data_IF_966959242294
#
_entry.id   IF_966959242294
#
_cell.length_a   1.000
_cell.length_b   1.000
_cell.length_c   1.000
_cell.angle_alpha   90.00
_cell.angle_beta   90.00
_cell.angle_gamma   90.00
#
_symmetry.space_group_name_H-M   'P 1'
#
loop_
_entity.id
_entity.type
_entity.pdbx_description
1 polymer ?
#
# COMPACT_ATOMS: atom_id res chain seq x y z
N UNK A 1 -2.69 -27.84 -30.90
CA UNK A 1 -1.54 -27.85 -31.56
C UNK A 1 -0.75 -28.46 -30.06
N UNK A 2 0.53 -29.49 -30.39
CA UNK A 2 1.22 -29.34 -29.18
C UNK A 2 2.61 -29.20 -29.27
N UNK A 3 2.98 -28.02 -28.83
CA UNK A 3 4.68 -27.94 -29.31
C UNK A 3 5.50 -29.12 -28.60
N UNK A 4 6.11 -29.52 -29.73
CA UNK A 4 7.12 -30.55 -29.05
C UNK A 4 8.51 -29.83 -29.16
N UNK A 5 9.07 -29.89 -27.89
CA UNK A 5 10.40 -29.44 -28.01
C UNK A 5 11.16 -30.23 -28.64
N UNK A 6 12.22 -29.50 -29.57
CA UNK A 6 13.54 -30.78 -30.65
C UNK A 6 14.19 -31.43 -29.37
N UNK A 7 14.53 -31.15 -28.11
CA UNK A 7 15.40 -32.37 -27.46
C UNK A 7 14.75 -32.51 -26.43
N UNK A 8 15.28 -33.93 -25.78
CA UNK A 8 14.84 -34.55 -24.90
C UNK A 8 15.07 -33.25 -23.64
N UNK A 9 14.00 -33.69 -22.53
CA UNK A 9 14.31 -32.84 -21.33
C UNK A 9 15.76 -33.72 -20.43
N UNK A 10 16.37 -32.81 -20.11
CA UNK A 10 17.18 -33.48 -19.15
C UNK A 10 17.32 -32.75 -17.64
N UNK A 11 17.37 -32.95 -16.61
CA UNK A 11 16.96 -32.80 -15.06
C UNK A 11 18.86 -32.31 -14.74
N UNK A 12 18.27 -30.83 -14.73
CA UNK A 12 19.67 -30.08 -14.45
C UNK A 12 20.09 -29.54 -13.17
N UNK A 13 18.63 -29.88 -11.83
CA UNK A 13 19.16 -29.81 -10.55
C UNK A 13 17.77 -29.90 -10.12
N UNK A 14 17.53 -30.53 -8.80
CA UNK A 14 16.69 -30.89 -7.33
C UNK A 14 16.19 -29.42 -6.96
N UNK A 15 15.27 -28.74 -7.10
CA UNK A 15 14.61 -27.64 -5.81
C UNK A 15 13.79 -28.48 -5.08
N UNK A 16 14.06 -28.06 -3.75
CA UNK A 16 13.60 -28.81 -2.90
C UNK A 16 12.45 -27.75 -2.54
N UNK A 17 11.09 -28.29 -2.17
CA UNK A 17 10.27 -27.67 -2.67
C UNK A 17 9.62 -27.72 -1.39
N UNK A 18 9.90 -28.55 -0.49
CA UNK A 18 9.17 -28.71 0.78
C UNK A 18 9.23 -28.03 2.10
N UNK A 19 7.70 -26.99 2.18
CA UNK A 19 7.85 -25.70 3.17
C UNK A 19 7.33 -24.13 2.45
N UNK A 20 8.45 -25.05 0.71
CA UNK A 20 8.02 -23.45 0.09
C UNK A 20 6.60 -22.89 -0.25
N UNK A 21 5.51 -21.74 0.15
CA UNK A 21 5.04 -21.22 -0.19
C UNK A 21 4.57 -20.52 -1.51
N UNK A 22 4.32 -21.34 -2.24
CA UNK A 22 4.05 -20.21 -3.62
C UNK A 22 2.84 -19.62 -3.71
N UNK A 23 2.73 -18.36 -2.69
CA UNK A 23 1.46 -17.37 -2.85
C UNK A 23 1.72 -16.58 -4.42
N UNK A 24 0.54 -16.21 -4.80
CA UNK A 24 0.33 -14.77 -5.60
C UNK A 24 0.60 -13.50 -4.72
N UNK A 25 1.13 -12.71 -5.32
CA UNK A 25 2.10 -11.74 -5.40
C UNK A 25 1.22 -10.61 -4.39
N UNK A 26 -0.08 -10.80 -4.59
CA UNK A 26 -1.37 -10.00 -4.42
C UNK A 26 -1.50 -10.54 -2.96
N UNK A 27 -1.20 -11.81 -2.49
CA UNK A 27 -1.21 -12.26 -0.94
C UNK A 27 -0.45 -11.50 0.21
N UNK A 28 0.88 -10.63 -0.73
CA UNK A 28 1.27 -9.44 0.24
C UNK A 28 0.84 -8.29 -0.22
N UNK A 29 0.03 -8.03 0.19
CA UNK A 29 -1.21 -6.83 0.53
C UNK A 29 -0.75 -6.27 1.52
N UNK A 30 0.50 -5.05 1.67
CA UNK A 30 0.78 -4.24 2.91
C UNK A 30 0.31 -2.53 1.74
N UNK A 31 0.22 -1.98 2.42
CA UNK A 31 -0.13 -0.56 1.72
C UNK A 31 1.26 -0.35 1.03
N UNK A 32 1.63 -0.01 -0.22
CA UNK A 32 3.31 0.37 -0.39
C UNK A 32 3.59 1.33 0.00
N UNK A 33 5.09 1.35 0.41
CA UNK A 33 5.88 2.42 0.95
C UNK A 33 5.39 3.49 0.64
N UNK A 34 4.97 4.17 -1.11
CA UNK A 34 4.99 5.25 -1.63
C UNK A 34 3.24 5.63 -1.50
N UNK A 35 2.75 4.98 -0.83
CA UNK A 35 0.61 5.06 -0.55
C UNK A 35 1.34 5.53 1.35
N UNK A 36 2.04 5.22 2.22
CA UNK A 36 2.32 4.85 3.14
C UNK A 36 2.54 6.42 4.02
N UNK A 37 1.53 6.78 4.90
CA UNK A 37 1.48 8.45 4.93
C UNK A 37 2.31 8.56 6.13
N UNK A 38 4.05 8.39 6.15
CA UNK A 38 4.96 8.34 7.07
C UNK A 38 5.67 10.20 7.42
N UNK A 39 5.21 11.05 6.80
CA UNK A 39 5.65 12.32 7.04
C UNK A 39 4.96 13.12 8.92
N UNK A 40 4.20 12.66 9.49
CA UNK A 40 3.81 13.17 10.49
C UNK A 40 3.08 14.39 10.92
N UNK A 41 3.13 15.23 9.76
CA UNK A 41 2.33 16.38 9.99
C UNK A 41 1.03 16.45 10.67
N UNK A 42 -0.02 15.65 10.27
CA UNK A 42 -1.40 15.28 10.97
C UNK A 42 -1.08 13.36 10.88
N UNK A 43 -1.46 13.59 12.54
CA UNK A 43 -1.37 12.25 12.95
C UNK A 43 -2.95 11.88 12.86
N UNK A 44 -3.28 10.07 12.58
CA UNK A 44 -5.03 10.15 12.84
C UNK A 44 -5.28 9.91 14.08
N UNK A 45 -6.09 10.26 14.75
CA UNK A 45 -6.69 10.42 16.20
C UNK A 45 -6.75 8.86 16.35
N UNK A 46 -6.88 8.70 17.98
CA UNK A 46 -7.03 7.41 18.23
C UNK A 46 -8.01 6.33 18.06
N UNK A 47 -9.10 7.40 16.88
CA UNK A 47 -10.26 6.47 16.87
C UNK A 47 -9.62 6.44 14.99
N UNK A 48 -8.96 6.77 14.55
CA UNK A 48 -8.68 6.44 13.15
C UNK A 48 -9.24 7.51 12.14
N UNK A 49 -9.64 8.74 12.75
CA UNK A 49 -10.12 9.58 12.13
C UNK A 49 -9.11 10.77 12.22
N UNK A 50 -9.22 10.90 10.53
CA UNK A 50 -8.65 12.14 9.82
C UNK A 50 -9.21 13.41 10.90
N UNK A 51 -7.95 14.13 11.20
CA UNK A 51 -8.36 15.33 11.98
C UNK A 51 -8.60 16.14 11.25
N UNK A 52 -9.25 17.48 11.41
CA UNK A 52 -9.95 18.62 10.99
C UNK A 52 -8.78 19.30 10.20
N UNK A 53 -8.86 20.14 9.01
CA UNK A 53 -7.58 21.51 8.65
C UNK A 53 -7.72 22.13 9.85
N UNK A 54 -7.00 22.75 10.00
CA UNK A 54 -6.77 24.17 10.70
C UNK A 54 -7.95 25.53 10.33
N UNK A 55 -8.16 25.97 11.18
CA UNK A 55 -9.10 27.04 11.14
C UNK A 55 -8.60 28.12 10.57
N UNK A 56 -6.87 28.34 10.72
CA UNK A 56 -6.36 29.82 10.16
C UNK A 56 -5.71 29.45 9.29
N UNK A 57 -6.22 28.18 7.91
CA UNK A 57 -5.20 27.60 7.19
C UNK A 57 -5.49 29.02 6.30
N UNK A 58 -6.78 29.30 5.76
CA UNK A 58 -6.93 30.49 4.53
C UNK A 58 -5.92 31.54 4.68
N UNK A 59 -5.58 32.11 6.12
CA UNK A 59 -4.82 33.09 6.86
C UNK A 59 -3.29 32.98 6.42
N UNK A 60 -3.25 31.70 5.73
CA UNK A 60 -1.47 31.53 5.79
C UNK A 60 -1.15 31.39 4.32
N UNK A 61 -0.15 31.35 4.33
CA UNK A 61 0.68 31.50 2.49
C UNK A 61 0.49 30.19 1.68
N UNK A 62 0.28 30.75 0.58
CA UNK A 62 0.12 30.05 -0.07
C UNK A 62 0.39 28.73 -0.49
N UNK A 63 1.85 28.19 0.03
CA UNK A 63 2.85 27.49 -0.29
C UNK A 63 2.43 26.26 1.17
N UNK A 64 2.43 27.20 1.84
CA UNK A 64 1.84 26.50 3.34
C UNK A 64 0.53 25.67 3.27
N UNK A 65 -0.39 26.33 2.53
CA UNK A 65 -1.40 26.09 2.84
C UNK A 65 -2.05 24.41 1.62
N UNK A 66 -0.83 25.00 0.25
CA UNK A 66 -0.90 23.55 -0.36
C UNK A 66 -0.13 22.34 0.32
N UNK A 67 0.49 22.65 0.99
CA UNK A 67 1.28 21.53 2.07
C UNK A 67 0.11 21.20 2.68
N UNK A 68 -0.29 21.89 3.58
CA UNK A 68 -1.61 21.41 4.78
C UNK A 68 -2.67 20.68 3.78
N UNK A 69 -2.74 21.30 2.78
CA UNK A 69 -3.93 20.49 2.20
C UNK A 69 -3.70 19.61 1.81
N UNK A 70 -2.51 19.06 0.65
CA UNK A 70 -1.61 17.89 0.62
C UNK A 70 -1.24 16.97 1.84
N UNK A 71 -1.20 17.40 2.89
CA UNK A 71 -0.49 16.21 3.37
C UNK A 71 -1.83 15.72 3.97
N UNK A 72 -3.09 16.45 4.36
CA UNK A 72 -4.49 16.10 4.89
C UNK A 72 -5.35 15.11 3.72
N UNK A 73 -4.87 15.16 2.53
CA UNK A 73 -5.30 14.31 1.30
C UNK A 73 -4.54 13.19 1.23
N UNK A 74 -3.45 13.32 1.42
CA UNK A 74 -2.36 11.64 1.78
C UNK A 74 -2.87 11.14 2.82
N UNK A 75 -2.76 11.67 4.11
CA UNK A 75 -3.60 10.77 5.22
C UNK A 75 -5.13 10.68 5.03
N UNK A 76 -5.83 10.78 4.68
CA UNK A 76 -6.99 10.80 4.59
C UNK A 76 -6.99 9.23 3.16
N UNK A 77 -6.46 9.38 2.25
CA UNK A 77 -6.16 8.18 1.63
C UNK A 77 -5.40 7.00 2.17
N UNK A 78 -4.78 7.46 3.22
CA UNK A 78 -3.92 6.28 3.91
C UNK A 78 -4.79 5.51 4.81
N UNK A 79 -5.76 6.20 5.15
CA UNK A 79 -6.66 5.87 6.23
C UNK A 79 -7.82 4.82 5.91
N UNK A 80 -8.24 5.42 4.32
CA UNK A 80 -8.81 4.41 3.20
C UNK A 80 -8.58 3.49 3.52
N UNK A 81 -7.36 3.22 2.90
CA UNK A 81 -6.54 2.08 2.55
C UNK A 81 -6.66 0.93 3.96
N UNK A 82 -6.08 1.91 4.94
CA UNK A 82 -6.09 1.14 6.55
C UNK A 82 -7.58 -0.03 6.98
N UNK A 83 -8.59 0.96 6.44
CA UNK A 83 -9.85 0.82 6.91
C UNK A 83 -10.57 -0.35 5.71
N UNK A 84 -9.85 -0.36 4.22
CA UNK A 84 -10.75 -1.48 3.18
C UNK A 84 -9.59 -2.46 3.14
N UNK A 85 -8.67 -2.14 3.22
CA UNK A 85 -7.13 -3.34 2.77
C UNK A 85 -7.57 -5.06 3.64
N UNK A 86 -7.82 -4.55 5.06
CA UNK A 86 -8.51 -6.52 5.69
C UNK A 86 -9.04 -6.26 5.18
N UNK A 87 -10.22 -6.17 4.64
CA UNK A 87 -11.17 -6.48 3.59
C UNK A 87 -11.32 -7.59 3.00
N UNK A 88 -10.18 -6.54 2.16
CA UNK A 88 -10.02 -7.28 0.62
C UNK A 88 -9.22 -8.29 0.21
N UNK A 89 -8.25 -8.72 1.53
CA UNK A 89 -7.83 -9.87 1.87
C UNK A 89 -8.31 -10.92 2.57
N UNK A 90 -9.30 -10.45 3.00
CA UNK A 90 -9.94 -11.79 3.44
C UNK A 90 -11.16 -12.49 2.68
N UNK A 91 -11.35 -11.88 1.38
CA UNK A 91 -12.17 -13.34 0.53
C UNK A 91 -11.46 -13.84 -0.57
#
# INVERSE_FOLDING_TARGET
MLIKSPEKPSIKRFLDWQGAIVAPVFIQVSIPALLAYTDGVFELGSEGCVPPLPEDIDQRPSDEQEYLRLHHKLLSRYRFYLSHLPKLVSM
#
